data_IF_110713669791
#
_entry.id   IF_110713669791
#
_cell.length_a   1.000
_cell.length_b   1.000
_cell.length_c   1.000
_cell.angle_alpha   90.00
_cell.angle_beta   90.00
_cell.angle_gamma   90.00
#
_symmetry.space_group_name_H-M   'P 1'
#
loop_
_entity.id
_entity.type
_entity.pdbx_description
1 polymer ?
#
# COMPACT_ATOMS: atom_id res chain seq x y z
N UNK A 1 13.15 -25.40 2.72
CA UNK A 1 12.57 -24.40 2.71
C UNK A 1 12.54 -24.13 1.17
N UNK A 2 11.31 -23.43 0.43
CA UNK A 2 11.62 -22.97 -0.37
C UNK A 2 11.29 -21.22 -0.39
N UNK A 3 12.30 -20.75 -1.24
CA UNK A 3 12.86 -19.52 -0.98
C UNK A 3 11.42 -18.04 -1.52
N UNK A 4 10.97 -18.60 -1.37
CA UNK A 4 9.43 -17.66 -1.88
C UNK A 4 8.76 -16.78 -1.29
N UNK A 5 8.94 -17.08 -0.04
CA UNK A 5 8.12 -16.12 0.98
C UNK A 5 8.89 -14.73 1.65
N UNK A 6 9.99 -14.66 0.89
CA UNK A 6 10.62 -13.07 0.92
C UNK A 6 10.20 -12.31 -0.03
N UNK A 7 9.22 -12.19 -0.44
CA UNK A 7 8.57 -11.62 -1.76
C UNK A 7 7.94 -10.03 -2.03
N UNK A 8 8.04 -9.36 -0.77
CA UNK A 8 8.04 -8.16 -1.06
C UNK A 8 9.63 -7.04 -0.65
N UNK A 9 9.33 -5.95 -1.36
CA UNK A 9 10.93 -5.08 -1.42
C UNK A 9 11.05 -4.58 0.12
N UNK A 10 11.86 -5.07 0.58
CA UNK A 10 12.13 -4.44 1.96
C UNK A 10 11.88 -3.44 2.81
N UNK A 11 11.94 -2.34 1.68
CA UNK A 11 11.70 -1.03 1.77
C UNK A 11 10.38 -0.35 1.40
N UNK A 12 9.91 -1.49 0.77
CA UNK A 12 7.94 -0.92 0.56
C UNK A 12 7.16 -0.27 1.37
N UNK A 13 7.46 -0.36 2.37
CA UNK A 13 6.82 0.18 3.83
C UNK A 13 7.22 1.77 3.82
N UNK A 14 8.51 1.93 3.68
CA UNK A 14 9.42 3.37 3.70
C UNK A 14 8.68 4.13 1.96
N UNK A 15 8.86 3.71 0.84
CA UNK A 15 8.10 3.70 0.08
C UNK A 15 6.50 4.66 0.25
N UNK A 16 5.61 3.41 0.62
CA UNK A 16 4.81 4.14 1.08
C UNK A 16 4.69 5.52 2.11
N UNK A 17 5.43 5.46 3.07
CA UNK A 17 5.63 7.06 3.99
C UNK A 17 6.22 8.03 3.19
N UNK A 18 6.34 7.32 2.08
CA UNK A 18 7.12 8.29 0.97
C UNK A 18 5.41 9.30 -0.18
N UNK A 19 4.85 8.52 0.05
CA UNK A 19 3.72 8.86 -0.61
C UNK A 19 2.83 10.77 0.06
N UNK A 20 2.88 11.35 -0.65
CA UNK A 20 2.11 12.88 0.01
C UNK A 20 0.72 12.16 0.50
N UNK A 21 -0.13 13.24 0.88
CA UNK A 21 -1.47 12.74 1.37
C UNK A 21 -2.13 11.82 2.03
N UNK A 22 -1.61 10.99 2.40
CA UNK A 22 -1.66 9.88 3.48
C UNK A 22 -1.32 9.74 5.00
N UNK A 23 -2.02 9.80 5.78
CA UNK A 23 -1.91 9.59 7.08
C UNK A 23 -1.52 8.13 7.45
N UNK A 24 -0.94 7.87 8.74
CA UNK A 24 0.21 6.78 9.25
C UNK A 24 -1.40 5.53 9.06
N UNK A 25 -2.40 5.75 9.44
CA UNK A 25 -3.47 5.19 9.42
C UNK A 25 -3.48 4.25 8.11
N UNK A 26 -3.92 5.20 7.40
CA UNK A 26 -4.03 4.89 5.44
C UNK A 26 -2.47 3.95 5.32
N UNK A 27 -1.55 4.84 5.49
CA UNK A 27 -0.38 4.15 4.83
C UNK A 27 -0.48 2.16 5.30
N UNK A 28 -0.66 2.25 7.11
CA UNK A 28 -0.18 0.66 7.34
C UNK A 28 -1.31 0.25 7.04
N UNK A 29 -2.81 0.54 6.81
CA UNK A 29 -4.18 -0.78 6.46
C UNK A 29 -3.29 -1.24 4.66
N UNK A 30 -3.11 0.14 4.20
CA UNK A 30 -2.55 -0.17 2.68
C UNK A 30 -1.35 -1.21 2.98
N UNK A 31 -0.27 -1.18 3.41
CA UNK A 31 1.00 -2.40 3.72
C UNK A 31 0.19 -3.11 4.25
N UNK A 32 -0.47 -3.60 5.07
CA UNK A 32 -1.37 -4.55 5.17
C UNK A 32 -2.08 -5.47 4.08
N UNK A 33 -3.12 -4.75 3.46
CA UNK A 33 -3.16 -5.32 2.19
C UNK A 33 -2.00 -5.86 1.13
N UNK A 34 -0.83 -5.04 1.35
CA UNK A 34 -0.01 -5.33 0.43
C UNK A 34 0.73 -7.00 0.98
N UNK A 35 1.63 -7.44 2.23
CA UNK A 35 1.70 -7.99 2.89
C UNK A 35 1.21 -9.23 3.03
N UNK A 36 -0.68 -9.12 2.88
CA UNK A 36 -1.77 -10.51 2.82
C UNK A 36 -1.59 -10.61 1.20
N UNK A 37 -1.70 -9.54 -0.01
CA UNK A 37 -1.29 -10.07 -1.12
C UNK A 37 0.15 -9.74 -1.87
N UNK A 38 1.17 -10.56 -2.09
CA UNK A 38 2.72 -10.20 -1.96
C UNK A 38 2.67 -10.37 -3.41
N UNK A 39 1.64 -10.53 -4.16
CA UNK A 39 1.93 -10.29 -5.84
C UNK A 39 1.43 -8.78 -6.20
N UNK A 40 0.58 -8.36 -5.82
CA UNK A 40 -0.24 -6.69 -5.66
C UNK A 40 0.76 -6.08 -4.97
N UNK A 41 1.38 -5.71 -3.93
CA UNK A 41 2.69 -5.41 -3.32
C UNK A 41 4.04 -5.33 -4.56
N UNK A 42 4.39 -6.51 -5.21
CA UNK A 42 5.42 -6.65 -5.99
C UNK A 42 5.35 -5.71 -7.29
N UNK A 43 4.05 -5.69 -7.92
CA UNK A 43 3.20 -4.66 -9.38
C UNK A 43 3.42 -3.11 -8.47
N UNK A 44 2.80 -2.95 -7.29
CA UNK A 44 2.44 -1.94 -6.57
C UNK A 44 3.95 -1.23 -6.36
N UNK A 45 5.21 -2.06 -6.42
CA UNK A 45 6.67 -1.49 -5.92
C UNK A 45 7.07 -0.98 -7.51
N UNK A 46 6.82 -1.62 -8.53
CA UNK A 46 7.63 -1.12 -9.84
C UNK A 46 6.71 -0.19 -10.35
N UNK A 47 5.39 0.23 -10.44
CA UNK A 47 4.62 1.13 -10.49
C UNK A 47 5.04 2.51 -10.79
N UNK A 48 4.57 3.59 -12.02
CA UNK A 48 5.32 4.85 -11.78
C UNK A 48 4.63 5.65 -10.27
N UNK A 49 4.86 7.02 -9.87
CA UNK A 49 4.42 7.36 -8.87
C UNK A 49 3.29 7.83 -9.07
N UNK A 50 2.80 8.25 -9.65
CA UNK A 50 1.35 8.70 -9.85
C UNK A 50 0.57 7.66 -10.02
N UNK A 51 0.87 6.46 -10.79
CA UNK A 51 0.26 5.21 -10.33
C UNK A 51 0.28 4.82 -8.85
N UNK A 52 0.85 4.88 -8.05
CA UNK A 52 0.98 4.53 -6.87
C UNK A 52 -0.04 5.14 -5.78
N UNK A 53 0.44 6.68 -6.30
CA UNK A 53 -0.58 7.21 -5.62
C UNK A 53 -2.47 7.05 -6.02
N UNK A 54 -2.84 6.93 -6.93
CA UNK A 54 -3.99 6.42 -7.82
C UNK A 54 -4.38 5.01 -7.08
N UNK A 55 -3.86 4.50 -6.67
CA UNK A 55 -4.24 2.97 -6.31
C UNK A 55 -4.47 3.39 -4.88
N UNK A 56 -3.16 3.54 -3.77
CA UNK A 56 -3.60 3.91 -2.86
C UNK A 56 -5.03 4.70 -2.15
N UNK A 57 -5.43 5.75 -3.24
CA UNK A 57 -6.55 6.82 -3.17
C UNK A 57 -7.75 5.51 -3.47
N UNK A 58 -7.61 4.91 -4.44
CA UNK A 58 -8.81 4.04 -4.77
C UNK A 58 -8.63 3.22 -3.29
N UNK A 59 -7.56 2.03 -2.56
CA UNK A 59 -8.07 1.67 -1.91
C UNK A 59 -8.61 2.02 -0.49
N UNK A 60 -8.12 3.36 0.10
CA UNK A 60 -8.56 4.21 0.99
C UNK A 60 -10.06 4.68 0.69
N UNK A 61 -10.51 4.92 -0.80
CA UNK A 61 -12.32 5.69 -1.08
C UNK A 61 -13.17 4.15 -0.63
N UNK A 62 -12.31 3.04 -1.51
CA UNK A 62 -13.48 1.70 -1.02
C UNK A 62 -13.15 1.45 0.54
N UNK A 63 -12.33 1.47 1.23
CA UNK A 63 -12.62 1.22 2.35
C UNK A 63 -12.33 1.85 3.66
N UNK A 64 -12.24 3.02 3.48
CA UNK A 64 -12.60 4.68 4.60
C UNK A 64 -14.07 5.45 3.84
N UNK A 65 -14.93 4.98 4.01
CA UNK A 65 -16.36 5.88 3.34
C UNK A 65 -16.23 7.05 4.51
N UNK A 66 -16.48 8.15 4.24
CA UNK A 66 -16.18 9.45 4.23
C UNK A 66 -17.20 9.26 6.02
N UNK A 67 -18.57 8.29 6.15
CA UNK A 67 -19.03 8.34 7.60
C UNK A 67 -18.29 7.98 8.28
N UNK A 68 -17.19 7.95 8.91
CA UNK A 68 -16.76 7.85 10.48
C UNK A 68 -15.79 9.66 10.47
N UNK A 69 -16.85 10.68 10.28
CA UNK A 69 -16.26 11.54 11.24
C UNK A 69 -17.52 11.42 12.57
N UNK A 70 -16.43 11.05 13.46
CA UNK A 70 -16.82 11.38 14.83
C UNK A 70 -16.57 12.29 15.41
#
# INVERSE_FOLDING_TARGET
LAKGDMDLSPDLYDVLKSLPCFNSVHISFYYSHLVAHPHIGRIFYNLPFDAKIDWVVQFITENFPKNYDH
#
